data_IF_200731997579
#
_entry.id   IF_200731997579
#
_cell.length_a   1.000
_cell.length_b   1.000
_cell.length_c   1.000
_cell.angle_alpha   90.00
_cell.angle_beta   90.00
_cell.angle_gamma   90.00
#
_symmetry.space_group_name_H-M   'P 1'
#
loop_
_entity.id
_entity.type
_entity.pdbx_description
1 polymer ?
#
# COMPACT_ATOMS: atom_id res chain seq x y z
N UNK A 1 5.66 -6.25 -1.90
CA UNK A 1 4.50 -5.08 -1.10
C UNK A 1 4.31 -5.51 0.09
N UNK A 2 4.13 -4.79 1.20
CA UNK A 2 3.35 -4.76 2.24
C UNK A 2 2.13 -4.29 2.86
N UNK A 3 1.28 -5.92 3.50
CA UNK A 3 0.43 -5.82 3.50
C UNK A 3 -0.07 -5.15 4.34
N UNK A 4 -0.87 -4.29 4.29
CA UNK A 4 -1.75 -3.09 5.65
C UNK A 4 -2.03 -4.04 7.05
N UNK A 5 -2.44 -3.24 8.18
CA UNK A 5 -3.02 -3.84 8.87
C UNK A 5 -4.22 -4.37 8.53
N UNK A 6 -5.40 -5.25 9.24
CA UNK A 6 -6.37 -5.54 8.83
C UNK A 6 -7.69 -4.54 9.17
N UNK A 7 -7.36 -4.16 10.67
CA UNK A 7 -8.54 -2.80 10.59
C UNK A 7 -7.89 -1.69 10.59
N UNK A 8 -7.37 -1.37 9.65
CA UNK A 8 -6.56 -0.20 8.97
C UNK A 8 -7.56 1.34 9.37
N UNK A 9 -8.92 1.05 9.38
CA UNK A 9 -9.56 2.14 9.50
C UNK A 9 -9.93 2.30 10.92
N UNK A 10 -9.85 1.20 11.55
CA UNK A 10 -10.34 1.17 13.18
C UNK A 10 -9.17 1.64 13.64
N UNK A 11 -7.77 1.81 13.51
CA UNK A 11 -6.33 1.90 13.91
C UNK A 11 -6.11 3.32 13.57
N UNK A 12 -6.65 3.78 12.20
CA UNK A 12 -6.47 4.95 11.95
C UNK A 12 -7.43 6.06 12.66
N UNK A 13 -8.85 5.77 13.00
CA UNK A 13 -9.61 6.58 14.38
C UNK A 13 -8.97 6.46 15.49
N UNK A 14 -8.26 5.55 16.13
CA UNK A 14 -7.94 5.60 17.25
C UNK A 14 -6.58 6.14 17.48
N UNK A 15 -5.50 6.33 16.65
CA UNK A 15 -4.54 7.08 16.32
C UNK A 15 -4.73 8.53 15.94
N UNK A 16 -5.70 9.20 15.39
CA UNK A 16 -6.20 10.61 15.95
C UNK A 16 -7.04 10.95 16.92
N UNK A 17 -7.44 9.95 17.59
CA UNK A 17 -8.01 10.07 18.88
C UNK A 17 -6.90 9.79 20.12
N UNK A 18 -5.52 9.31 19.94
CA UNK A 18 -4.12 9.59 20.49
C UNK A 18 -3.19 10.77 19.97
N UNK A 19 -3.70 11.16 19.28
CA UNK A 19 -2.97 12.51 19.07
C UNK A 19 -3.51 13.62 19.08
N UNK A 20 -5.04 13.43 19.62
CA UNK A 20 -5.58 14.90 20.23
C UNK A 20 -5.69 14.87 21.62
N UNK A 21 -5.41 13.36 21.98
CA UNK A 21 -4.42 13.38 23.63
C UNK A 21 -3.37 13.83 23.73
N UNK A 22 -2.31 14.52 22.65
CA UNK A 22 -1.15 14.07 23.16
C UNK A 22 -0.10 13.25 23.10
N UNK A 23 -1.15 12.21 22.62
CA UNK A 23 0.08 10.74 23.70
C UNK A 23 0.67 10.45 22.18
N UNK A 24 0.94 11.09 20.97
CA UNK A 24 1.41 10.75 19.57
C UNK A 24 1.49 11.95 18.97
N UNK A 25 2.81 12.26 18.25
CA UNK A 25 2.86 13.80 17.85
C UNK A 25 2.48 13.95 16.69
N UNK A 26 2.47 12.76 15.93
CA UNK A 26 1.81 12.76 14.52
C UNK A 26 1.27 11.12 13.21
N UNK A 27 1.04 11.14 12.13
CA UNK A 27 0.66 10.34 11.95
C UNK A 27 2.11 9.12 11.52
N UNK A 28 2.98 9.74 11.20
CA UNK A 28 4.76 8.91 10.89
C UNK A 28 4.60 8.11 11.83
N UNK A 29 4.75 8.98 13.61
CA UNK A 29 5.10 8.60 14.99
C UNK A 29 4.05 7.26 15.22
N UNK A 30 2.54 7.39 14.68
CA UNK A 30 1.71 6.07 14.98
C UNK A 30 1.75 5.02 13.78
N UNK A 31 2.39 5.63 12.27
CA UNK A 31 2.83 4.15 11.67
C UNK A 31 4.05 3.95 12.02
N UNK A 32 4.71 4.03 13.25
CA UNK A 32 6.17 3.58 13.71
C UNK A 32 5.40 2.35 14.43
N UNK A 33 4.41 3.09 15.09
CA UNK A 33 3.91 1.84 16.44
C UNK A 33 3.37 1.12 15.69
N UNK A 34 2.02 0.97 14.60
CA UNK A 34 1.39 0.57 13.94
C UNK A 34 2.56 -0.55 13.22
N UNK A 35 3.40 -0.57 12.53
CA UNK A 35 4.85 -0.92 11.83
C UNK A 35 5.37 -2.12 13.14
N UNK A 36 5.80 -1.55 14.24
CA UNK A 36 6.32 -2.83 15.34
C UNK A 36 5.34 -3.61 15.65
N UNK A 37 3.79 -3.36 15.80
CA UNK A 37 3.08 -4.06 16.63
C UNK A 37 1.56 -4.98 16.05
N UNK A 38 1.28 -4.32 14.20
CA UNK A 38 0.76 -5.50 13.60
C UNK A 38 1.63 -6.56 13.26
N UNK A 39 0.90 -7.55 12.72
CA UNK A 39 1.08 -8.49 12.10
C UNK A 39 1.51 -7.89 10.30
N UNK A 40 2.19 -7.97 9.99
CA UNK A 40 2.89 -7.23 8.60
C UNK A 40 3.27 -8.38 7.22
N UNK A 41 2.51 -8.72 6.58
CA UNK A 41 2.63 -9.78 5.54
C UNK A 41 3.57 -8.97 4.33
N UNK A 42 4.59 -9.45 4.18
CA UNK A 42 5.79 -8.91 2.98
C UNK A 42 5.11 -9.80 1.57
N UNK A 43 4.58 -9.62 0.77
CA UNK A 43 4.69 -10.13 -0.76
C UNK A 43 5.40 -9.48 -1.85
N UNK A 44 6.41 -10.69 -1.93
CA UNK A 44 7.32 -10.19 -3.08
C UNK A 44 6.86 -10.14 -4.73
N UNK A 45 6.94 -9.19 -4.94
CA UNK A 45 6.76 -9.48 -7.06
C UNK A 45 7.30 -10.47 -7.34
N UNK A 46 6.49 -12.09 -7.97
CA UNK A 46 6.78 -12.83 -8.64
C UNK A 46 6.35 -12.48 -10.29
N UNK A 47 7.59 -12.27 -10.89
CA UNK A 47 7.75 -11.87 -12.38
C UNK A 47 7.37 -13.12 -13.32
N UNK A 48 7.16 -14.38 -12.67
CA UNK A 48 6.09 -15.38 -13.15
C UNK A 48 5.37 -15.67 -12.93
N UNK A 49 4.52 -14.71 -12.56
CA UNK A 49 3.06 -14.66 -11.92
C UNK A 49 2.19 -14.81 -14.00
N UNK A 50 1.21 -15.08 -13.84
CA UNK A 50 0.18 -14.94 -14.93
C UNK A 50 -0.07 -13.88 -14.96
N UNK A 51 -0.07 -12.52 -13.66
CA UNK A 51 -0.57 -11.72 -13.98
C UNK A 51 0.80 -10.50 -14.21
N UNK A 52 1.94 -10.92 -14.32
CA UNK A 52 2.74 -10.20 -14.23
C UNK A 52 3.33 -10.55 -16.37
N UNK A 53 3.15 -11.75 -16.34
CA UNK A 53 3.17 -11.73 -17.66
C UNK A 53 1.86 -11.32 -18.69
N UNK A 54 0.68 -10.97 -18.45
CA UNK A 54 -0.25 -10.62 -19.23
C UNK A 54 0.27 -8.69 -19.06
N UNK A 55 0.55 -8.50 -18.03
CA UNK A 55 0.82 -6.94 -17.94
C UNK A 55 2.34 -6.80 -18.85
N UNK A 56 2.75 -7.34 -18.97
CA UNK A 56 4.16 -7.38 -19.81
C UNK A 56 3.95 -7.29 -21.35
N UNK A 57 2.62 -8.28 -21.74
CA UNK A 57 2.35 -8.23 -22.72
C UNK A 57 1.44 -6.76 -23.37
N UNK A 58 0.22 -6.23 -22.63
CA UNK A 58 0.01 -5.14 -22.61
C UNK A 58 0.24 -3.85 -22.98
N UNK A 59 1.46 -4.55 -22.39
CA UNK A 59 2.37 -2.64 -22.21
C UNK A 59 3.37 -2.56 -23.55
N UNK A 60 3.68 -3.80 -23.71
CA UNK A 60 4.28 -4.29 -25.25
C UNK A 60 3.36 -4.28 -26.60
N UNK A 61 2.17 -4.00 -26.17
CA UNK A 61 0.93 -4.26 -27.48
C UNK A 61 0.69 -3.16 -27.32
N UNK A 62 0.69 -1.60 -26.10
CA UNK A 62 0.41 -0.43 -26.31
C UNK A 62 0.90 0.22 -27.89
N UNK A 63 0.25 -0.03 -28.96
CA UNK A 63 0.10 1.20 -29.82
C UNK A 63 -0.24 2.24 -29.75
N UNK A 64 0.74 3.28 -29.44
CA UNK A 64 0.53 4.55 -29.84
C UNK A 64 -0.64 4.91 -30.72
N UNK A 65 -1.51 5.55 -29.73
CA UNK A 65 -3.00 5.89 -30.88
C UNK A 65 -2.42 7.20 -31.69
N UNK A 66 -2.56 6.67 -32.99
CA UNK A 66 -1.75 7.36 -33.97
C UNK A 66 -2.96 8.69 -33.92
N UNK A 67 -2.25 9.68 -33.54
CA UNK A 67 -3.07 11.11 -33.49
C UNK A 67 -3.14 11.71 -35.20
N UNK A 68 -4.73 11.32 -35.46
CA UNK A 68 -5.02 11.45 -36.58
C UNK A 68 -4.88 13.18 -36.43
N UNK A 69 -4.21 13.12 -37.99
CA UNK A 69 -4.10 15.06 -37.98
C UNK A 69 -5.75 15.49 -38.71
#
# INVERSE_FOLDING_TARGET
MIAGPVEASTLGNIGIELMTLDELNNVDDFRQVVSTTANLTTFTPNPDSEIAHYVAQIHSTRQTKELCA
#
